data_IF_622201006432
#
_entry.id   IF_622201006432
#
_cell.length_a   1.000
_cell.length_b   1.000
_cell.length_c   1.000
_cell.angle_alpha   90.00
_cell.angle_beta   90.00
_cell.angle_gamma   90.00
#
_symmetry.space_group_name_H-M   'P 1'
#
loop_
_entity.id
_entity.type
_entity.pdbx_description
1 polymer ?
#
# COMPACT_ATOMS: atom_id res chain seq x y z
N UNK A 1 4.60 -27.15 6.82
CA UNK A 1 4.25 -25.73 5.96
C UNK A 1 3.28 -24.97 7.37
N UNK A 2 3.34 -24.14 8.12
CA UNK A 2 2.69 -23.18 8.54
C UNK A 2 1.84 -22.36 7.94
N UNK A 3 0.67 -22.81 8.42
CA UNK A 3 -0.74 -21.91 7.50
C UNK A 3 -1.08 -20.76 8.24
N UNK A 4 0.14 -20.00 7.91
CA UNK A 4 -0.03 -18.43 8.62
C UNK A 4 -0.78 -17.38 7.49
N UNK A 5 -1.48 -16.71 8.03
CA UNK A 5 -1.73 -15.45 6.76
C UNK A 5 -1.64 -14.14 7.04
N UNK A 6 -1.22 -12.91 6.32
CA UNK A 6 -1.78 -11.85 7.19
C UNK A 6 -3.01 -11.35 5.77
N UNK A 7 -4.04 -10.68 6.75
CA UNK A 7 -5.60 -10.86 6.06
C UNK A 7 -5.18 -9.05 5.55
N UNK A 8 -4.77 -9.13 3.92
CA UNK A 8 -5.34 -7.21 3.47
C UNK A 8 -6.45 -6.52 3.45
N UNK A 9 -7.21 -5.74 3.46
CA UNK A 9 -7.72 -5.24 3.01
C UNK A 9 -7.90 -4.77 1.48
N UNK A 10 -8.01 -5.13 0.26
CA UNK A 10 -7.89 -5.01 -0.63
C UNK A 10 -8.87 -3.55 -1.63
N UNK A 11 -9.48 -2.75 -0.47
CA UNK A 11 -10.43 -1.82 -0.96
C UNK A 11 -9.35 -0.57 -1.71
N UNK A 12 -9.57 0.33 -2.13
CA UNK A 12 -8.77 1.26 -3.02
C UNK A 12 -8.75 2.20 -2.11
N UNK A 13 -9.45 2.78 -0.89
CA UNK A 13 -9.39 3.30 -0.15
C UNK A 13 -8.10 2.93 1.13
N UNK A 14 -7.81 1.36 1.21
CA UNK A 14 -7.29 1.05 2.20
C UNK A 14 -5.98 0.90 2.19
N UNK A 15 -5.54 1.16 1.16
CA UNK A 15 -3.64 1.58 0.17
C UNK A 15 -3.88 2.72 1.12
N UNK A 16 -1.97 2.75 1.66
CA UNK A 16 -1.21 3.98 2.10
C UNK A 16 -0.12 4.49 1.39
N UNK A 17 -0.26 5.37 0.41
CA UNK A 17 0.59 5.44 -1.00
C UNK A 17 0.29 3.73 -1.42
N UNK A 18 1.63 3.14 -2.30
CA UNK A 18 1.79 1.94 -2.34
C UNK A 18 1.70 0.90 -1.22
N UNK A 19 1.44 1.08 -0.17
CA UNK A 19 1.41 0.44 0.90
C UNK A 19 0.83 -0.71 1.51
N UNK A 20 0.78 -2.34 1.38
CA UNK A 20 -0.46 -2.78 1.85
C UNK A 20 -1.00 -2.77 3.28
N UNK A 21 -2.25 -2.52 3.45
CA UNK A 21 -2.55 -2.31 4.88
C UNK A 21 -3.60 -4.15 5.03
N UNK A 22 -3.06 -4.41 6.43
CA UNK A 22 -3.45 -5.79 7.07
C UNK A 22 -4.11 -5.13 8.14
N UNK A 23 -4.95 -6.14 8.42
CA UNK A 23 -5.49 -5.90 9.55
C UNK A 23 -4.18 -6.30 10.64
N UNK A 24 -4.54 -5.35 11.62
CA UNK A 24 -4.27 -5.28 13.27
C UNK A 24 -4.02 -6.41 14.04
N UNK A 25 -3.34 -6.45 15.10
CA UNK A 25 -3.12 -7.13 15.94
C UNK A 25 -4.22 -6.61 17.00
N UNK A 26 -5.33 -7.40 17.91
CA UNK A 26 -6.28 -7.15 18.72
C UNK A 26 -7.14 -6.33 18.39
N UNK A 27 -7.55 -6.22 17.09
CA UNK A 27 -8.80 -5.06 16.33
C UNK A 27 -8.63 -3.69 16.38
N UNK A 28 -7.01 -3.37 16.29
CA UNK A 28 -6.54 -1.89 16.13
C UNK A 28 -6.14 -1.86 15.19
N UNK A 29 -7.77 -1.73 13.81
CA UNK A 29 -7.76 -1.38 12.67
C UNK A 29 -6.34 -2.08 11.83
N UNK A 30 -6.18 -1.11 10.90
CA UNK A 30 -5.31 -1.31 9.93
C UNK A 30 -3.97 -1.07 10.08
N UNK A 31 -3.24 -1.81 9.81
CA UNK A 31 -1.73 -1.16 10.10
C UNK A 31 -0.92 -1.58 8.22
N UNK A 32 0.18 -0.95 8.10
CA UNK A 32 1.25 -1.22 6.86
C UNK A 32 2.29 -1.91 7.69
N UNK A 33 2.49 -2.10 9.04
CA UNK A 33 3.78 -2.46 9.66
C UNK A 33 3.30 -3.92 10.18
N UNK A 34 4.23 -4.89 9.28
CA UNK A 34 3.96 -6.20 9.58
C UNK A 34 4.08 -6.57 10.74
N UNK A 35 4.77 -6.17 11.67
CA UNK A 35 5.24 -6.54 13.40
C UNK A 35 3.49 -5.97 13.95
N UNK A 36 3.43 -5.59 13.34
CA UNK A 36 1.43 -5.12 14.26
C UNK A 36 0.44 -5.60 13.67
N UNK A 37 0.61 -6.67 12.28
CA UNK A 37 -0.42 -6.99 11.46
C UNK A 37 -0.56 -8.51 12.47
N UNK A 38 -2.06 -8.81 12.30
CA UNK A 38 -2.37 -10.04 13.12
C UNK A 38 -2.23 -11.32 11.99
N UNK A 39 -1.64 -12.30 12.78
CA UNK A 39 -1.46 -13.11 12.09
C UNK A 39 -2.47 -14.49 12.16
N UNK A 40 -3.13 -15.02 11.33
CA UNK A 40 -4.58 -15.62 11.12
C UNK A 40 -3.90 -17.41 10.97
N UNK A 41 -4.40 -17.98 11.13
CA UNK A 41 -4.05 -19.70 10.67
C UNK A 41 -5.44 -19.75 9.26
N UNK A 42 -5.19 -20.59 9.01
CA UNK A 42 -5.91 -21.08 7.21
C UNK A 42 -7.41 -20.87 7.92
N UNK A 43 -7.87 -21.47 9.24
CA UNK A 43 -9.24 -21.36 9.53
C UNK A 43 -9.77 -20.17 9.50
N UNK A 44 -8.98 -19.27 10.70
CA UNK A 44 -9.14 -17.78 10.44
C UNK A 44 -9.21 -16.73 9.28
N UNK A 45 -7.95 -16.99 8.91
CA UNK A 45 -8.23 -16.24 7.20
C UNK A 45 -9.27 -16.77 5.77
N UNK A 46 -9.86 -17.76 6.20
CA UNK A 46 -11.08 -18.03 5.42
C UNK A 46 -12.45 -17.74 5.06
N UNK A 47 -12.99 -17.01 6.45
CA UNK A 47 -13.82 -16.97 6.75
C UNK A 47 -14.44 -15.06 6.54
N UNK A 48 -13.78 -14.33 6.11
CA UNK A 48 -13.32 -12.88 6.50
C UNK A 48 -14.50 -12.31 4.77
N UNK A 49 -14.54 -11.05 4.64
CA UNK A 49 -15.41 -10.24 4.02
C UNK A 49 -14.39 -10.32 2.00
N UNK A 50 -15.18 -10.16 1.18
CA UNK A 50 -15.03 -10.51 0.05
C UNK A 50 -13.97 -9.29 -0.52
N UNK A 51 -13.53 -8.11 0.75
CA UNK A 51 -12.01 -7.45 0.26
C UNK A 51 -11.46 -7.43 0.61
N UNK A 52 -11.17 -8.90 1.86
CA UNK A 52 -9.98 -9.81 2.58
C UNK A 52 -9.05 -10.69 1.73
N UNK A 53 -7.73 -10.09 1.69
CA UNK A 53 -7.49 -11.26 0.59
C UNK A 53 -6.10 -12.06 1.66
N UNK A 54 -6.52 -12.65 2.19
CA UNK A 54 -5.35 -14.05 2.95
C UNK A 54 -4.02 -14.23 2.50
N UNK A 55 -3.11 -13.52 2.41
CA UNK A 55 -1.52 -14.05 2.14
C UNK A 55 -0.94 -14.47 3.21
N UNK A 56 -0.19 -15.72 2.26
CA UNK A 56 0.51 -16.82 3.01
C UNK A 56 1.90 -15.47 3.68
N UNK A 57 1.94 -15.78 5.26
CA UNK A 57 2.83 -14.99 6.14
C UNK A 57 3.87 -15.08 5.13
N UNK A 58 4.79 -16.44 4.56
CA UNK A 58 6.12 -17.09 4.33
C UNK A 58 6.28 -15.54 3.11
N UNK A 59 5.39 -15.26 2.30
CA UNK A 59 5.07 -14.80 0.55
C UNK A 59 5.65 -13.55 0.99
N UNK A 60 4.62 -12.71 2.29
CA UNK A 60 4.88 -11.43 2.41
C UNK A 60 5.98 -11.29 3.55
N UNK A 61 6.17 -12.32 3.80
CA UNK A 61 7.51 -11.96 4.23
C UNK A 61 8.85 -11.98 3.29
N UNK A 62 8.80 -12.54 2.79
CA UNK A 62 9.73 -12.62 1.67
C UNK A 62 10.20 -11.80 0.53
N UNK A 63 8.71 -10.42 0.52
CA UNK A 63 8.66 -9.85 -0.10
C UNK A 63 9.08 -8.48 0.13
N UNK A 64 8.88 -8.42 2.03
CA UNK A 64 8.58 -6.97 2.82
C UNK A 64 10.25 -6.34 2.08
N UNK A 65 9.80 -5.00 2.14
CA UNK A 65 10.79 -3.67 2.23
C UNK A 65 11.50 -3.39 3.93
N UNK A 66 11.79 -2.17 3.74
CA UNK A 66 12.07 -1.72 4.88
C UNK A 66 11.77 -0.49 4.70
N UNK A 67 10.70 0.71 5.30
CA UNK A 67 10.13 1.58 5.23
C UNK A 67 10.24 2.36 6.17
N UNK A 68 10.16 3.94 6.39
CA UNK A 68 10.17 4.39 7.66
C UNK A 68 8.96 5.81 7.89
N UNK A 69 8.14 5.32 8.67
CA UNK A 69 6.55 6.49 8.98
C UNK A 69 7.09 7.95 8.84
N UNK A 70 6.63 8.75 8.49
CA UNK A 70 7.00 10.18 8.97
C UNK A 70 6.13 10.66 9.96
N UNK A 71 4.95 9.88 10.36
CA UNK A 71 4.16 10.44 11.19
C UNK A 71 4.58 10.16 12.43
N UNK A 72 5.96 9.13 12.35
CA UNK A 72 6.56 8.69 14.04
C UNK A 72 7.40 9.09 14.38
N UNK A 73 8.41 10.33 13.49
CA UNK A 73 9.70 11.11 13.33
C UNK A 73 9.56 12.11 13.23
N UNK A 74 10.74 13.06 14.02
CA UNK A 74 10.68 14.58 13.84
C UNK A 74 12.26 14.85 13.80
N UNK A 75 12.36 15.70 12.89
CA UNK A 75 13.84 16.08 12.82
C UNK A 75 14.36 16.47 13.86
N UNK A 76 13.89 17.61 14.70
CA UNK A 76 14.62 18.14 15.97
C UNK A 76 14.89 17.02 17.27
N UNK A 77 13.83 15.84 17.02
CA UNK A 77 14.46 14.75 18.43
C UNK A 77 15.48 14.27 17.69
N UNK A 78 15.44 13.92 16.50
CA UNK A 78 16.55 13.24 15.89
C UNK A 78 17.85 13.51 16.27
N UNK A 79 18.32 15.24 16.15
CA UNK A 79 19.40 15.89 16.10
C UNK A 79 19.72 15.87 17.86
N UNK A 80 18.71 16.23 18.87
CA UNK A 80 18.65 16.36 20.27
C UNK A 80 19.01 14.58 20.54
N UNK A 81 18.78 13.66 19.97
CA UNK A 81 18.84 12.54 20.38
C UNK A 81 20.00 11.96 19.88
N UNK A 82 20.79 12.45 18.98
CA UNK A 82 21.78 11.45 17.92
C UNK A 82 22.75 12.94 17.64
N UNK A 83 23.04 14.11 18.07
CA UNK A 83 24.02 15.35 17.99
C UNK A 83 25.32 14.84 17.11
N UNK A 84 25.79 14.11 17.65
CA UNK A 84 27.39 13.12 17.41
C UNK A 84 26.92 11.82 16.40
N UNK A 85 26.25 11.92 15.52
CA UNK A 85 25.94 10.67 14.96
C UNK A 85 26.87 10.82 13.83
N UNK A 86 27.39 9.66 13.06
CA UNK A 86 28.51 9.84 12.15
C UNK A 86 28.25 9.55 10.81
N UNK A 87 27.16 8.56 11.07
CA UNK A 87 26.60 8.43 9.58
C UNK A 87 24.79 8.77 9.28
N UNK A 88 24.52 8.96 7.99
CA UNK A 88 23.32 9.74 7.88
C UNK A 88 22.43 8.98 6.78
N UNK A 89 21.17 8.93 6.82
CA UNK A 89 20.79 8.57 5.35
C UNK A 89 20.38 10.33 4.44
N UNK A 90 19.75 10.13 3.82
CA UNK A 90 19.37 11.39 3.08
C UNK A 90 18.37 11.27 2.24
N UNK A 91 17.05 11.83 2.87
CA UNK A 91 15.61 11.81 2.74
C UNK A 91 15.55 12.92 1.43
N UNK A 92 14.84 12.65 0.31
CA UNK A 92 14.14 13.71 -0.41
C UNK A 92 13.16 14.30 0.19
N UNK A 93 13.58 15.83 0.71
CA UNK A 93 12.40 16.50 0.98
C UNK A 93 10.79 16.89 0.25
N UNK A 94 9.99 16.83 0.92
CA UNK A 94 8.66 16.87 0.76
C UNK A 94 8.21 15.65 -0.22
N UNK A 95 8.53 14.31 -0.66
CA UNK A 95 8.15 13.25 -1.08
C UNK A 95 8.21 12.59 -0.34
N UNK A 96 6.95 11.95 -0.63
CA UNK A 96 6.85 10.19 -0.05
C UNK A 96 5.69 9.20 -0.27
N UNK A 97 5.66 8.02 -0.73
CA UNK A 97 4.85 7.11 -0.89
C UNK A 97 4.15 6.84 0.48
N UNK A 98 2.62 7.41 0.46
CA UNK A 98 1.76 7.36 1.34
C UNK A 98 2.57 8.05 2.36
N UNK A 99 2.91 7.25 3.91
CA UNK A 99 3.09 7.66 5.06
C UNK A 99 5.04 7.46 4.82
N UNK A 100 5.81 6.66 3.69
CA UNK A 100 6.77 6.48 3.46
C UNK A 100 7.76 7.59 3.51
N UNK A 101 8.96 7.78 3.76
CA UNK A 101 10.06 8.79 3.72
C UNK A 101 10.71 8.12 2.30
N UNK A 102 11.28 8.70 1.24
CA UNK A 102 11.53 8.60 -0.19
C UNK A 102 13.13 9.03 0.21
N UNK A 103 13.82 8.07 -0.10
CA UNK A 103 15.98 8.24 0.11
C UNK A 103 16.44 8.02 -1.20
N UNK A 104 17.63 8.60 -0.72
CA UNK A 104 18.48 8.59 -2.03
C UNK A 104 19.42 7.19 -1.83
N UNK A 105 19.19 6.74 -3.08
CA UNK A 105 20.28 5.30 -3.41
C UNK A 105 21.76 6.24 -3.70
N UNK A 106 22.77 5.33 -3.71
CA UNK A 106 24.06 5.36 -3.89
C UNK A 106 24.23 5.75 -5.55
N UNK A 107 23.54 4.91 -6.24
CA UNK A 107 23.08 5.72 -7.89
C UNK A 107 22.38 6.67 -8.07
N UNK A 108 21.98 7.55 -7.55
CA UNK A 108 21.38 8.88 -7.24
C UNK A 108 19.71 8.28 -7.50
N UNK A 109 19.45 6.96 -7.68
CA UNK A 109 18.08 6.73 -7.62
C UNK A 109 17.17 7.01 -6.20
N UNK A 110 15.86 7.34 -6.43
CA UNK A 110 15.04 7.45 -5.14
C UNK A 110 14.45 6.16 -5.06
N UNK A 111 13.90 5.70 -3.34
CA UNK A 111 13.49 4.77 -3.20
C UNK A 111 12.63 4.79 -2.07
N UNK A 112 11.68 4.33 -1.51
CA UNK A 112 10.76 3.89 -0.20
C UNK A 112 11.70 2.83 0.87
N UNK A 113 12.61 2.42 0.08
CA UNK A 113 13.20 0.67 0.94
C UNK A 113 14.55 1.46 1.29
N UNK A 114 14.51 2.05 2.80
CA UNK A 114 15.74 1.65 3.33
C UNK A 114 16.84 1.23 3.40
N UNK A 115 16.53 0.15 2.62
CA UNK A 115 17.91 -1.07 3.18
C UNK A 115 18.40 -0.71 2.17
N UNK A 116 17.86 -0.13 0.78
CA UNK A 116 18.46 0.22 -0.42
C UNK A 116 19.20 2.04 -0.23
N UNK A 117 19.39 2.57 0.55
CA UNK A 117 19.49 4.28 0.99
C UNK A 117 20.67 4.34 0.63
N UNK A 118 21.37 5.26 0.56
CA UNK A 118 22.82 5.18 1.25
C UNK A 118 23.05 5.77 2.33
N UNK A 119 23.76 5.34 2.92
CA UNK A 119 24.59 5.93 3.92
C UNK A 119 25.70 6.44 3.74
N UNK A 120 26.08 7.98 4.64
CA UNK A 120 26.98 8.68 3.91
C UNK A 120 27.31 9.31 5.59
N UNK A 121 28.60 9.58 5.62
CA UNK A 121 29.26 10.22 6.68
C UNK A 121 28.99 11.31 7.01
N UNK A 122 29.10 11.92 7.85
CA UNK A 122 28.94 13.25 8.02
C UNK A 122 29.40 14.27 7.21
N UNK A 123 30.47 14.10 7.07
CA UNK A 123 31.41 14.92 6.13
C UNK A 123 30.85 15.30 4.99
N UNK A 124 30.43 13.89 4.65
CA UNK A 124 30.39 13.80 2.76
C UNK A 124 28.39 14.51 3.15
N UNK A 125 28.09 14.64 3.52
CA UNK A 125 26.30 14.83 3.76
C UNK A 125 26.08 16.53 2.69
N UNK A 126 26.53 17.29 2.92
CA UNK A 126 26.72 18.56 1.94
C UNK A 126 26.86 17.84 0.68
N UNK A 127 27.95 17.02 0.50
CA UNK A 127 28.42 16.80 -1.08
C UNK A 127 27.16 15.71 -1.54
N UNK A 128 26.02 14.90 -0.71
CA UNK A 128 25.44 13.80 -1.30
C UNK A 128 24.22 15.01 -1.34
N UNK A 129 23.16 15.93 -0.12
CA UNK A 129 22.24 16.65 -0.28
C UNK A 129 22.83 17.73 -1.71
N UNK A 130 23.70 18.01 -2.25
CA UNK A 130 24.22 18.41 -3.41
C UNK A 130 23.52 17.77 -4.50
N UNK A 131 23.18 16.55 -4.70
CA UNK A 131 22.67 15.67 -5.74
C UNK A 131 21.64 16.21 -6.04
N UNK A 132 20.50 16.62 -5.27
CA UNK A 132 19.14 16.40 -5.03
C UNK A 132 18.86 18.21 -5.30
N UNK A 133 19.57 18.91 -5.93
CA UNK A 133 19.51 19.92 -6.03
C UNK A 133 18.74 20.93 -5.60
N UNK A 134 18.08 21.46 -6.32
CA UNK A 134 16.70 22.80 -5.87
C UNK A 134 15.45 22.11 -5.41
N UNK A 135 15.52 20.42 -5.39
CA UNK A 135 14.31 19.58 -4.96
C UNK A 135 14.49 19.23 -3.50
N UNK A 136 15.46 19.88 -2.93
CA UNK A 136 16.08 20.05 -1.71
C UNK A 136 16.33 18.35 -0.65
N UNK A 137 16.73 18.72 0.68
CA UNK A 137 17.21 17.24 0.96
C UNK A 137 17.01 17.38 2.76
N UNK A 138 16.53 16.52 3.06
CA UNK A 138 16.65 16.23 4.98
C UNK A 138 17.71 14.80 5.20
N UNK A 139 18.56 15.27 6.19
CA UNK A 139 19.89 14.70 6.44
C UNK A 139 18.94 14.03 7.54
N UNK A 140 19.35 12.84 8.02
CA UNK A 140 18.90 12.12 9.20
C UNK A 140 19.87 11.15 9.87
N UNK A 141 20.31 11.24 11.04
CA UNK A 141 20.70 10.63 11.95
C UNK A 141 20.50 8.97 11.38
N UNK A 142 21.23 8.25 11.16
CA UNK A 142 20.92 6.50 10.85
C UNK A 142 20.78 5.94 12.10
N UNK A 143 21.10 6.04 13.37
CA UNK A 143 20.72 5.41 14.41
C UNK A 143 19.39 5.63 14.62
N UNK A 144 18.76 6.53 14.50
CA UNK A 144 17.63 7.18 14.89
C UNK A 144 16.43 6.48 13.91
N UNK A 145 16.84 6.67 12.70
CA UNK A 145 16.11 6.41 11.98
C UNK A 145 16.01 4.49 11.74
N UNK A 146 17.05 4.52 12.04
CA UNK A 146 17.06 2.53 11.74
C UNK A 146 16.12 1.97 13.11
N UNK A 147 15.56 3.08 14.27
CA UNK A 147 14.49 2.72 15.50
C UNK A 147 13.51 2.21 14.66
N UNK A 148 13.23 3.68 13.60
CA UNK A 148 11.79 3.72 13.16
C UNK A 148 11.69 2.93 12.23
N UNK A 149 12.10 2.30 11.35
CA UNK A 149 12.81 1.17 10.45
C UNK A 149 11.40 0.24 10.49
N UNK A 150 10.36 0.09 9.62
CA UNK A 150 9.61 -1.27 9.50
C UNK A 150 9.48 -1.79 8.61
N UNK A 151 9.18 -3.47 8.82
CA UNK A 151 8.89 -4.17 7.22
C UNK A 151 7.44 -3.60 7.22
N UNK A 152 7.20 -3.32 5.81
CA UNK A 152 5.82 -3.75 5.16
C UNK A 152 6.03 -4.02 3.33
N UNK A 153 4.79 -4.07 2.90
CA UNK A 153 4.81 -4.44 1.49
C UNK A 153 4.27 -3.74 0.45
N UNK A 154 4.92 -3.57 -0.40
CA UNK A 154 4.11 -2.11 -1.27
C UNK A 154 3.41 -3.05 -2.74
N UNK A 155 2.38 -2.76 -3.19
CA UNK A 155 1.63 -3.24 -4.21
C UNK A 155 2.30 -4.05 -5.40
N UNK A 156 3.37 -3.38 -5.92
CA UNK A 156 4.05 -3.38 -6.58
C UNK A 156 4.85 -5.10 -6.99
N UNK A 157 4.99 -5.26 -5.43
CA UNK A 157 6.04 -6.17 -4.84
C UNK A 157 5.54 -7.71 -4.70
N UNK A 158 4.18 -7.28 -5.06
CA UNK A 158 3.02 -8.53 -4.93
C UNK A 158 2.27 -9.36 -5.66
N UNK A 159 1.94 -10.02 -6.23
CA UNK A 159 1.27 -11.06 -6.85
C UNK A 159 0.46 -12.30 -6.78
N UNK A 160 -0.70 -11.95 -6.32
CA UNK A 160 -2.19 -12.77 -5.90
C UNK A 160 -1.48 -14.08 -6.48
N UNK A 161 -1.95 -14.48 -7.66
CA UNK A 161 -1.26 -15.84 -8.80
C UNK A 161 -0.44 -16.57 -7.86
N UNK A 162 1.05 -15.64 -7.79
CA UNK A 162 2.17 -16.32 -7.40
C UNK A 162 2.22 -17.01 -6.00
N UNK A 163 1.57 -15.62 -5.08
CA UNK A 163 1.11 -16.15 -3.50
C UNK A 163 0.32 -17.56 -3.34
N UNK A 164 -0.78 -17.64 -4.45
CA UNK A 164 -1.57 -18.65 -4.56
C UNK A 164 -1.30 -19.62 -5.10
N UNK A 165 -0.29 -20.08 -5.48
CA UNK A 165 0.26 -21.35 -6.72
C UNK A 165 0.81 -22.41 -5.86
N UNK A 166 -0.10 -23.42 -5.91
CA UNK A 166 -0.18 -24.57 -4.88
C UNK A 166 -0.14 -24.99 -3.49
N UNK A 167 -1.15 -23.49 -3.05
CA UNK A 167 -1.96 -23.26 -1.40
C UNK A 167 -2.95 -23.76 -1.73
N UNK A 168 -3.75 -24.28 -2.66
CA UNK A 168 -5.01 -24.79 -2.97
C UNK A 168 -6.32 -23.43 -2.41
N UNK A 169 -5.63 -22.49 -1.70
CA UNK A 169 -6.50 -21.33 -1.72
C UNK A 169 -7.44 -20.66 -3.13
N UNK A 170 -8.90 -20.32 -2.92
CA UNK A 170 -9.38 -19.62 -4.08
C UNK A 170 -9.97 -18.73 -4.05
N UNK A 171 -9.78 -17.37 -3.93
CA UNK A 171 -10.57 -16.33 -3.53
C UNK A 171 -11.59 -16.56 -4.22
N UNK A 172 -12.85 -15.77 -3.37
CA UNK A 172 -14.28 -15.67 -3.86
C UNK A 172 -14.19 -14.71 -4.88
N UNK A 173 -14.90 -14.92 -5.97
CA UNK A 173 -15.06 -13.80 -6.58
C UNK A 173 -15.88 -12.01 -6.58
N UNK A 174 -15.45 -11.50 -6.72
CA UNK A 174 -16.57 -10.34 -6.71
C UNK A 174 -17.78 -10.49 -7.30
N UNK A 175 -18.76 -10.15 -6.68
CA UNK A 175 -20.23 -10.60 -7.69
C UNK A 175 -20.19 -9.34 -8.33
N UNK A 176 -20.36 -9.37 -9.70
CA UNK A 176 -20.71 -7.67 -10.05
C UNK A 176 -21.82 -7.24 -9.83
N UNK A 177 -22.00 -5.99 -9.61
CA UNK A 177 -22.88 -5.23 -9.50
C UNK A 177 -24.10 -5.33 -10.52
N UNK A 178 -25.31 -5.84 -10.41
CA UNK A 178 -26.42 -6.10 -11.59
C UNK A 178 -27.08 -4.93 -12.08
N UNK A 179 -26.71 -4.62 -12.65
CA UNK A 179 -26.69 -3.20 -13.78
C UNK A 179 -28.27 -3.15 -13.76
N UNK A 180 -29.02 -2.21 -12.90
CA UNK A 180 -30.44 -1.97 -12.93
C UNK A 180 -31.29 -2.41 -14.45
N UNK A 181 -32.16 -3.24 -14.62
CA UNK A 181 -32.38 -2.91 -15.86
C UNK A 181 -33.89 -2.43 -15.71
N UNK A 182 -34.63 -1.60 -16.87
CA UNK A 182 -36.25 -1.43 -16.71
C UNK A 182 -36.84 -1.66 -18.29
N UNK A 183 -37.92 -1.46 -17.87
CA UNK A 183 -38.40 -2.39 -19.32
C UNK A 183 -39.44 -1.58 -19.93
N UNK A 184 -38.88 -1.21 -21.19
CA UNK A 184 -39.75 -0.32 -22.52
C UNK A 184 -41.30 -0.18 -21.94
N UNK A 185 -41.52 0.93 -21.41
CA UNK A 185 -43.40 1.16 -21.15
C UNK A 185 -44.32 0.65 -22.34
N UNK A 186 -43.95 0.71 -23.79
CA UNK A 186 -44.73 -0.38 -24.80
C UNK A 186 -44.54 -1.30 -25.33
N UNK A 187 -43.18 -1.75 -25.58
CA UNK A 187 -42.84 -2.95 -26.16
C UNK A 187 -41.99 -3.90 -24.85
N UNK A 188 -42.26 -3.51 -24.12
CA UNK A 188 -41.38 -4.31 -22.96
C UNK A 188 -40.01 -5.04 -22.63
N UNK A 189 -39.40 -4.32 -23.56
CA UNK A 189 -37.80 -4.74 -24.25
C UNK A 189 -37.12 -4.19 -23.10
N UNK A 190 -36.08 -4.49 -22.69
CA UNK A 190 -35.05 -4.57 -21.36
C UNK A 190 -34.19 -3.01 -22.09
N UNK A 191 -34.41 -1.92 -21.34
CA UNK A 191 -33.32 -1.04 -21.44
C UNK A 191 -32.91 -0.61 -20.01
N UNK A 192 -31.55 0.40 -20.38
CA UNK A 192 -30.46 0.58 -19.44
C UNK A 192 -31.22 1.79 -18.24
N UNK A 193 -31.04 2.39 -17.60
CA UNK A 193 -30.96 3.18 -16.67
C UNK A 193 -30.52 4.64 -17.35
N UNK A 194 -29.65 4.44 -17.59
CA UNK A 194 -28.66 5.43 -19.04
C UNK A 194 -29.58 5.83 -20.13
N UNK A 195 -30.07 4.62 -21.01
CA UNK A 195 -30.44 4.51 -21.56
C UNK A 195 -31.85 5.24 -21.82
N UNK A 196 -32.90 5.01 -20.52
CA UNK A 196 -33.83 5.72 -20.09
C UNK A 196 -34.16 7.22 -20.36
N UNK A 197 -32.48 7.87 -19.89
CA UNK A 197 -32.97 8.99 -19.80
C UNK A 197 -31.84 10.20 -21.06
N UNK A 198 -31.11 9.17 -22.05
CA UNK A 198 -30.92 9.51 -23.17
C UNK A 198 -31.15 9.18 -24.63
N UNK A 199 -32.07 8.59 -24.72
CA UNK A 199 -32.23 7.80 -26.27
C UNK A 199 -33.60 7.24 -25.90
N UNK A 200 -34.48 6.80 -26.58
CA UNK A 200 -36.45 6.76 -27.56
C UNK A 200 -35.53 5.46 -26.96
N UNK A 201 -36.38 4.22 -26.80
CA UNK A 201 -36.49 2.48 -27.29
C UNK A 201 -35.58 2.61 -28.41
N UNK A 202 -34.61 1.67 -28.48
CA UNK A 202 -33.92 0.94 -30.09
C UNK A 202 -35.30 0.38 -30.80
N UNK A 203 -35.83 -0.24 -30.01
CA UNK A 203 -36.84 -1.30 -30.57
C UNK A 203 -37.92 -0.68 -30.89
N UNK A 204 -38.96 0.20 -30.32
CA UNK A 204 -40.34 0.68 -30.69
C UNK A 204 -39.84 2.03 -31.04
N UNK A 205 -39.19 3.35 -30.89
CA UNK A 205 -39.23 4.71 -30.35
C UNK A 205 -39.72 4.77 -29.45
N UNK A 206 -40.44 4.26 -28.49
CA UNK A 206 -40.97 5.05 -27.23
C UNK A 206 -39.94 5.80 -26.48
N UNK A 207 -40.13 6.78 -26.18
CA UNK A 207 -39.33 7.75 -25.01
C UNK A 207 -39.92 6.71 -23.80
N UNK A 208 -38.68 6.52 -22.71
CA UNK A 208 -39.10 5.95 -21.50
C UNK A 208 -38.60 6.83 -20.51
N UNK A 209 -38.46 7.93 -20.47
CA UNK A 209 -37.72 9.32 -19.75
C UNK A 209 -38.83 9.43 -18.56
N UNK A 210 -38.94 9.25 -17.34
CA UNK A 210 -39.70 9.29 -15.95
C UNK A 210 -40.27 10.98 -16.20
#
# INVERSE_FOLDING_TARGET
>A
MDDEFYMQDSRSHAYVGDGLSFWGFGSSGYVTDLAKAQVFTREGACGYRDTDIPWPRAYVDAQARVGVDCQNITLSEALDQHPAAAEFYIQKLQCWNGNNLIWLCEDGILTSDLSKAVVVSRAHTITWTGKLGSTGATVWPKPYIDKFARRLVERDDVNIKEAFRGTGIKLAKPQKPRMMMFNCDSCGRFISDAQRYREDCRNCGTSNTP
#
